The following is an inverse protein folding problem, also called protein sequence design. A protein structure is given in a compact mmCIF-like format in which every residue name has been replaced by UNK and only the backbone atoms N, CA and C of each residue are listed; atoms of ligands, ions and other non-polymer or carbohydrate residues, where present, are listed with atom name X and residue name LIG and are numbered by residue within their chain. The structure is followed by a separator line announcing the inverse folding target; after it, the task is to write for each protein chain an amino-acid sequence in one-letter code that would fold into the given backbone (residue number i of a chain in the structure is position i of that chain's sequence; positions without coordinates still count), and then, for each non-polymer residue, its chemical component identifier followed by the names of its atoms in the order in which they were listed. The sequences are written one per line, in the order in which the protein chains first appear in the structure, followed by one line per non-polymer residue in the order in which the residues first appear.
data_IF_814267254179
#
_entry.id   IF_814267254179
#
_cell.length_a   1.000
_cell.length_b   1.000
_cell.length_c   1.000
_cell.angle_alpha   90.00
_cell.angle_beta   90.00
_cell.angle_gamma   90.00
#
_symmetry.space_group_name_H-M   'P 1'
#
loop_
_entity.id
_entity.type
_entity.pdbx_description
1 polymer ?
#
# COMPACT_ATOMS: atom_id res chain seq x y z
N UNK A 1 -5.25 18.55 -10.84
CA UNK A 1 -5.73 19.39 -12.04
C UNK A 1 -7.01 18.96 -12.25
N UNK A 2 -7.64 20.32 -11.65
CA UNK A 2 -9.20 20.31 -11.35
C UNK A 2 -10.08 20.37 -13.08
N UNK A 3 -10.59 19.24 -13.56
CA UNK A 3 -10.97 19.34 -14.55
C UNK A 3 -12.88 19.35 -14.87
N UNK A 4 -13.50 20.63 -15.36
CA UNK A 4 -14.97 20.89 -15.19
C UNK A 4 -15.67 20.18 -16.74
N UNK A 5 -16.70 19.37 -16.48
CA UNK A 5 -17.68 19.13 -17.75
C UNK A 5 -18.88 19.54 -17.39
N UNK A 6 -19.42 19.92 -18.62
CA UNK A 6 -21.44 20.38 -18.30
C UNK A 6 -21.65 20.15 -20.30
N UNK A 7 -23.36 20.24 -19.59
CA UNK A 7 -23.60 19.79 -21.03
C UNK A 7 -24.65 21.49 -21.44
N UNK A 8 -24.29 22.02 -23.06
CA UNK A 8 -25.30 22.66 -23.31
C UNK A 8 -26.09 22.64 -24.28
N UNK A 9 -27.36 23.32 -24.44
CA UNK A 9 -27.61 23.29 -26.13
C UNK A 9 -26.73 25.01 -26.54
N UNK A 10 -26.82 24.80 -28.26
CA UNK A 10 -26.21 25.84 -28.80
C UNK A 10 -26.66 25.83 -30.36
N UNK A 11 -28.06 26.83 -30.03
CA UNK A 11 -29.24 27.31 -30.80
C UNK A 11 -29.50 28.39 -31.12
N UNK A 12 -29.87 28.97 -32.51
CA UNK A 12 -29.59 30.06 -33.20
C UNK A 12 -31.18 29.90 -34.47
N UNK A 13 -32.16 30.50 -34.34
CA UNK A 13 -33.51 30.62 -34.64
C UNK A 13 -32.85 30.52 -36.08
N UNK A 14 -32.16 31.30 -36.95
CA UNK A 14 -31.58 31.75 -38.06
C UNK A 14 -31.05 30.06 -38.29
N UNK A 15 -31.75 29.63 -39.16
CA UNK A 15 -30.64 27.90 -39.58
C UNK A 15 -30.51 27.74 -40.44
N UNK A 16 -29.74 29.39 -41.09
CA UNK A 16 -28.51 29.58 -41.99
C UNK A 16 -27.22 29.71 -41.64
N UNK A 17 -26.94 30.06 -40.40
CA UNK A 17 -25.57 30.12 -39.45
C UNK A 17 -25.43 28.76 -38.63
N UNK A 18 -24.48 28.63 -39.67
CA UNK A 18 -23.53 27.23 -38.99
C UNK A 18 -22.07 27.50 -39.83
N UNK A 19 -21.29 26.79 -38.87
CA UNK A 19 -20.75 26.39 -37.18
C UNK A 19 -21.17 27.85 -36.25
N UNK A 20 -21.27 27.44 -35.18
CA UNK A 20 -21.76 28.95 -34.03
C UNK A 20 -20.09 28.91 -33.38
N UNK A 21 -19.71 29.81 -33.07
CA UNK A 21 -18.84 29.79 -31.80
C UNK A 21 -19.01 29.75 -30.94
N UNK A 22 -18.76 28.90 -30.14
CA UNK A 22 -19.02 28.97 -28.15
C UNK A 22 -17.71 28.76 -27.71
N UNK A 23 -17.86 29.90 -26.70
CA UNK A 23 -16.77 30.23 -25.74
C UNK A 23 -17.26 30.06 -23.99
N UNK A 24 -16.13 29.58 -23.25
CA UNK A 24 -16.51 29.52 -22.16
C UNK A 24 -15.48 30.38 -21.46
N UNK A 25 -15.75 31.07 -20.63
CA UNK A 25 -15.18 31.84 -19.85
C UNK A 25 -15.32 31.34 -18.09
N UNK A 26 -14.04 31.36 -17.44
CA UNK A 26 -13.92 30.88 -15.91
C UNK A 26 -13.37 32.44 -15.26
N UNK A 27 -13.80 32.91 -14.42
CA UNK A 27 -13.74 34.34 -13.72
C UNK A 27 -12.87 35.09 -14.82
N UNK A 28 -13.88 35.46 -15.69
CA UNK A 28 -13.86 35.97 -16.79
C UNK A 28 -12.83 36.02 -17.70
N UNK A 29 -11.89 34.96 -17.54
CA UNK A 29 -10.83 34.63 -18.47
C UNK A 29 -11.15 33.34 -19.38
N UNK A 30 -10.84 33.54 -20.79
CA UNK A 30 -11.63 32.31 -21.91
C UNK A 30 -10.36 31.55 -21.41
N UNK A 31 -10.88 30.28 -20.99
CA UNK A 31 -10.59 28.84 -20.90
C UNK A 31 -11.14 27.19 -21.63
N UNK A 32 -11.89 27.68 -22.96
CA UNK A 32 -11.99 26.80 -23.99
C UNK A 32 -13.07 27.34 -25.00
N UNK A 33 -12.36 27.06 -26.34
CA UNK A 33 -13.36 27.85 -27.28
C UNK A 33 -13.62 26.56 -28.61
N UNK A 34 -14.43 26.23 -28.98
CA UNK A 34 -15.16 25.29 -29.67
C UNK A 34 -16.17 25.71 -30.77
N UNK A 35 -16.19 25.43 -32.01
CA UNK A 35 -17.43 25.59 -32.74
C UNK A 35 -18.32 24.03 -32.68
N UNK A 36 -19.64 24.46 -32.58
CA UNK A 36 -20.70 23.71 -32.57
C UNK A 36 -21.89 23.23 -33.64
N UNK A 37 -22.33 22.58 -33.83
CA UNK A 37 -23.36 22.73 -35.05
C UNK A 37 -24.70 23.43 -34.05
N UNK A 38 -25.17 24.53 -34.76
CA UNK A 38 -26.11 24.99 -34.41
C UNK A 38 -27.89 24.08 -34.37
N UNK A 39 -27.37 23.19 -33.44
CA UNK A 39 -28.85 22.78 -32.75
C UNK A 39 -29.25 23.05 -31.53
N UNK A 40 -30.66 22.57 -30.83
CA UNK A 40 -31.07 22.12 -29.75
C UNK A 40 -30.29 20.81 -28.71
N UNK A 41 -29.62 20.35 -29.55
CA UNK A 41 -28.84 19.01 -28.79
C UNK A 41 -28.05 19.31 -27.75
N UNK A 42 -27.74 18.72 -26.95
CA UNK A 42 -26.95 18.55 -25.71
C UNK A 42 -25.58 18.48 -26.48
N UNK A 43 -24.60 19.55 -26.16
CA UNK A 43 -22.95 18.90 -26.37
C UNK A 43 -22.43 19.16 -25.24
N UNK A 44 -21.56 18.83 -25.03
CA UNK A 44 -20.29 18.83 -23.64
C UNK A 44 -19.13 19.98 -24.16
N UNK A 45 -18.88 20.41 -23.41
CA UNK A 45 -18.21 21.70 -22.75
C UNK A 45 -16.98 20.93 -21.60
N UNK A 46 -15.90 21.05 -21.98
CA UNK A 46 -14.64 20.52 -20.69
C UNK A 46 -13.75 21.91 -20.91
N UNK A 47 -13.30 22.07 -19.60
CA UNK A 47 -12.38 23.12 -19.10
C UNK A 47 -11.42 22.72 -18.13
N UNK A 48 -10.08 22.96 -17.80
CA UNK A 48 -9.20 22.75 -16.77
C UNK A 48 -9.19 24.08 -16.17
N UNK A 49 -9.56 24.10 -14.63
CA UNK A 49 -9.41 25.33 -13.94
C UNK A 49 -8.33 25.72 -13.73
N UNK A 50 -7.28 26.79 -14.16
CA UNK A 50 -6.35 27.24 -13.88
C UNK A 50 -5.75 26.58 -12.32
N UNK A 51 -4.29 26.54 -12.80
CA UNK A 51 -4.02 25.71 -11.41
C UNK A 51 -3.66 26.95 -10.15
N UNK A 52 -3.92 26.19 -9.00
CA UNK A 52 -3.78 27.38 -7.57
C UNK A 52 -5.06 28.24 -7.51
N UNK A 53 -6.21 27.98 -8.48
CA UNK A 53 -7.32 28.74 -8.10
C UNK A 53 -7.40 27.98 -6.80
N UNK A 54 -8.44 29.10 -6.07
CA UNK A 54 -8.18 29.00 -4.11
C UNK A 54 -9.60 28.49 -4.05
N UNK A 55 -9.77 27.65 -3.09
CA UNK A 55 -11.40 27.55 -2.60
C UNK A 55 -12.42 28.74 -2.73
N UNK A 56 -13.89 28.56 -3.40
CA UNK A 56 -14.47 29.88 -3.48
C UNK A 56 -15.58 29.78 -4.46
N UNK A 57 -16.84 30.32 -4.65
CA UNK A 57 -17.34 30.29 -5.84
C UNK A 57 -17.13 31.14 -7.23
N UNK A 58 -17.45 30.87 -8.35
CA UNK A 58 -16.48 31.25 -9.70
C UNK A 58 -17.82 31.16 -10.39
N UNK A 59 -18.30 32.51 -11.41
CA UNK A 59 -18.34 32.46 -12.29
C UNK A 59 -18.22 32.00 -13.69
N UNK A 60 -18.95 30.65 -14.00
CA UNK A 60 -18.54 30.28 -15.89
C UNK A 60 -19.97 31.06 -16.65
N UNK A 61 -19.19 31.27 -17.30
CA UNK A 61 -19.83 32.55 -18.74
C UNK A 61 -19.83 31.59 -19.83
N UNK A 62 -20.68 31.31 -20.43
CA UNK A 62 -20.39 30.58 -21.72
C UNK A 62 -21.12 31.47 -22.75
N UNK A 63 -20.67 31.83 -23.66
CA UNK A 63 -20.90 32.85 -24.99
C UNK A 63 -21.11 31.80 -26.12
N UNK A 64 -21.98 32.34 -26.87
CA UNK A 64 -22.66 31.77 -28.41
C UNK A 64 -22.24 32.78 -29.67
N UNK A 65 -21.53 32.69 -30.33
CA UNK A 65 -22.06 33.58 -32.03
C UNK A 65 -22.40 33.56 -32.95
N UNK A 66 -22.82 33.19 -34.21
CA UNK A 66 -22.68 33.35 -35.35
C UNK A 66 -21.78 34.36 -36.30
N UNK A 67 -21.10 35.08 -35.35
CA UNK A 67 -20.31 36.16 -36.10
C UNK A 67 -21.17 37.82 -36.18
N UNK A 68 -22.28 37.66 -35.90
CA UNK A 68 -23.03 39.02 -35.77
C UNK A 68 -23.71 39.29 -34.68
N UNK A 69 -23.86 38.07 -33.38
CA UNK A 69 -25.02 38.23 -32.32
C UNK A 69 -24.32 37.41 -31.40
N UNK A 70 -23.93 37.79 -30.10
CA UNK A 70 -23.55 36.99 -29.33
C UNK A 70 -24.73 36.63 -28.03
N UNK A 71 -25.26 35.42 -27.90
CA UNK A 71 -25.45 34.34 -27.03
C UNK A 71 -25.15 34.85 -25.78
N UNK A 72 -25.58 35.12 -24.55
CA UNK A 72 -24.53 35.08 -23.12
C UNK A 72 -25.71 33.54 -22.19
N UNK A 73 -25.09 32.63 -21.03
CA UNK A 73 -25.10 32.44 -20.41
C UNK A 73 -23.92 32.37 -19.02
N UNK A 74 -24.76 31.85 -18.14
CA UNK A 74 -23.60 32.36 -16.72
C UNK A 74 -24.56 31.34 -16.01
N UNK A 75 -23.72 30.43 -15.55
CA UNK A 75 -23.67 29.80 -14.30
C UNK A 75 -23.15 30.11 -12.95
N UNK A 76 -22.69 29.27 -11.47
CA UNK A 76 -22.02 29.57 -10.74
C UNK A 76 -21.07 27.79 -10.23
N UNK A 77 -20.19 27.49 -10.47
CA UNK A 77 -19.40 26.53 -9.69
C UNK A 77 -19.04 26.95 -8.59
N UNK A 78 -18.60 25.77 -7.39
CA UNK A 78 -18.08 25.99 -5.80
C UNK A 78 -16.64 25.36 -6.03
N UNK A 79 -15.86 25.73 -6.07
CA UNK A 79 -14.41 25.22 -5.43
C UNK A 79 -14.62 25.10 -3.98
N UNK A 80 -14.41 23.57 -3.73
CA UNK A 80 -13.93 23.49 -2.48
C UNK A 80 -12.40 22.58 -1.94
N UNK A 81 -12.05 23.06 -0.78
CA UNK A 81 -10.49 22.75 0.10
C UNK A 81 -10.94 21.27 0.08
N UNK A 82 -9.99 20.26 -0.40
CA UNK A 82 -9.66 18.81 -0.04
C UNK A 82 -8.42 18.69 1.33
N UNK A 83 -9.04 18.05 2.22
CA UNK A 83 -7.87 17.87 2.93
C UNK A 83 -7.20 16.47 2.48
N UNK A 84 -6.43 16.39 2.86
CA UNK A 84 -5.59 15.25 2.48
C UNK A 84 -5.31 14.05 3.35
N UNK A 85 -6.36 13.03 3.17
CA UNK A 85 -6.47 11.71 3.91
C UNK A 85 -5.12 11.19 4.72
N UNK A 86 -5.00 10.75 5.36
CA UNK A 86 -4.10 10.35 6.51
C UNK A 86 -4.21 8.73 7.10
N UNK A 87 -3.56 7.52 6.99
CA UNK A 87 -3.58 6.32 7.37
C UNK A 87 -2.35 5.92 8.64
N UNK A 88 -2.85 5.44 9.32
CA UNK A 88 -2.15 4.67 10.75
C UNK A 88 -2.32 3.35 10.58
N UNK A 89 -1.37 2.08 11.23
CA UNK A 89 -1.70 1.22 11.65
C UNK A 89 -1.91 0.80 13.02
N UNK A 90 -3.00 0.97 13.30
CA UNK A 90 -3.15 -0.14 14.74
C UNK A 90 -3.69 -1.02 15.01
N UNK A 91 -2.93 -1.56 15.92
CA UNK A 91 -1.94 -1.31 16.79
C UNK A 91 -0.33 -1.25 15.56
N UNK A 92 0.60 -0.51 15.70
CA UNK A 92 2.07 -0.69 15.04
C UNK A 92 2.17 -1.79 14.71
N UNK A 93 2.47 -2.18 13.50
CA UNK A 93 2.86 -3.57 13.37
C UNK A 93 4.18 -4.07 14.02
N UNK A 94 4.38 -5.24 14.34
CA UNK A 94 5.86 -5.67 14.85
C UNK A 94 6.78 -5.53 14.40
N UNK A 95 7.95 -5.56 14.49
CA UNK A 95 9.21 -5.43 13.50
C UNK A 95 9.52 -6.94 13.72
N UNK A 96 9.18 -7.92 14.12
CA UNK A 96 9.65 -8.84 13.14
C UNK A 96 8.42 -10.24 13.67
N UNK A 97 8.37 -10.95 12.35
CA UNK A 97 7.30 -12.50 12.19
C UNK A 97 7.82 -13.15 12.08
N UNK A 98 7.49 -14.36 12.40
CA UNK A 98 7.52 -15.93 11.25
C UNK A 98 6.46 -16.49 10.28
N UNK A 99 7.38 -16.90 9.28
CA UNK A 99 6.45 -18.04 8.30
C UNK A 99 5.29 -18.43 9.01
N UNK A 100 3.94 -17.87 8.14
CA UNK A 100 2.52 -18.54 8.58
C UNK A 100 2.25 -17.71 9.96
N UNK A 101 2.81 -16.75 10.01
CA UNK A 101 1.60 -16.21 11.82
C UNK A 101 0.41 -15.46 10.59
N UNK A 102 -0.30 -15.41 11.29
CA UNK A 102 -1.15 -14.56 11.19
C UNK A 102 -1.25 -12.76 11.64
N UNK A 103 -1.11 -11.93 10.53
CA UNK A 103 -1.48 -10.61 10.97
C UNK A 103 -2.20 -9.93 11.01
N UNK A 104 -2.77 -8.95 12.32
CA UNK A 104 -4.16 -8.89 12.33
C UNK A 104 -3.93 -6.61 12.83
N UNK A 105 -4.17 -6.30 12.34
CA UNK A 105 -4.10 -5.12 12.64
C UNK A 105 -5.67 -4.02 11.74
N UNK A 106 -5.53 -2.16 12.34
CA UNK A 106 -6.59 -2.09 11.28
C UNK A 106 -5.72 -0.81 11.08
N UNK A 107 -6.23 -0.37 10.24
CA UNK A 107 -5.53 0.77 9.16
C UNK A 107 -6.90 1.75 9.77
N UNK A 108 -6.61 2.98 10.19
CA UNK A 108 -7.25 3.85 10.60
C UNK A 108 -6.85 5.38 9.80
N UNK A 109 -8.38 5.42 9.31
CA UNK A 109 -8.19 6.40 8.14
C UNK A 109 -9.33 7.75 8.28
N UNK A 110 -8.26 9.15 8.50
CA UNK A 110 -9.05 10.10 8.87
C UNK A 110 -8.95 11.13 7.60
N UNK A 111 -10.03 11.66 7.14
CA UNK A 111 -10.37 12.31 6.04
C UNK A 111 -11.92 13.20 5.99
N UNK A 112 -11.30 14.37 6.83
CA UNK A 112 -12.85 14.97 7.10
C UNK A 112 -13.39 15.33 5.98
N UNK A 113 -13.72 14.86 4.67
CA UNK A 113 -13.81 15.65 3.50
C UNK A 113 -15.59 14.60 3.07
N UNK A 114 -16.05 14.49 4.03
CA UNK A 114 -17.57 13.37 4.14
C UNK A 114 -18.07 13.77 2.76
N UNK A 115 -18.51 14.94 2.53
CA UNK A 115 -19.62 15.37 1.40
C UNK A 115 -19.22 14.66 -0.27
N UNK A 116 -17.77 14.97 -0.45
CA UNK A 116 -17.47 14.36 -1.43
C UNK A 116 -16.39 13.16 -1.54
N UNK A 117 -15.98 12.53 -0.63
CA UNK A 117 -15.32 11.76 0.16
C UNK A 117 -15.74 10.60 0.89
N UNK A 118 -16.93 10.49 0.39
CA UNK A 118 -18.11 9.46 1.10
C UNK A 118 -17.60 8.04 1.35
N UNK A 119 -16.58 7.42 0.70
CA UNK A 119 -15.99 6.36 -0.08
C UNK A 119 -15.26 5.91 0.25
N UNK A 120 -14.34 4.81 1.11
CA UNK A 120 -13.27 4.36 0.99
C UNK A 120 -13.06 3.12 -0.06
N UNK A 121 -12.11 2.73 -0.55
CA UNK A 121 -11.55 1.80 -1.42
C UNK A 121 -10.19 1.50 -0.97
N UNK A 122 -10.18 0.81 0.16
CA UNK A 122 -8.86 0.17 0.86
C UNK A 122 -8.54 -0.92 0.29
N UNK A 123 -7.18 -1.17 0.02
CA UNK A 123 -6.50 -2.44 -0.88
C UNK A 123 -4.99 -2.16 0.43
N UNK A 124 -5.62 -4.06 1.19
CA UNK A 124 -3.61 -4.12 1.57
C UNK A 124 -3.13 -4.81 0.78
N UNK A 125 -1.66 -4.34 0.63
CA UNK A 125 -0.65 -5.47 -0.49
C UNK A 125 0.17 -6.00 0.77
N UNK A 126 0.52 -6.92 0.30
CA UNK A 126 1.98 -7.59 1.08
C UNK A 126 2.88 -7.96 0.07
N UNK A 127 4.09 -7.10 0.00
CA UNK A 127 4.94 -6.79 -1.15
C UNK A 127 3.65 -6.26 -2.39
N UNK A 128 4.24 -6.80 -3.52
CA UNK A 128 3.14 -6.20 -4.53
C UNK A 128 1.85 -6.85 -5.13
N UNK A 129 1.52 -7.88 -3.73
CA UNK A 129 0.47 -8.37 -4.02
C UNK A 129 -0.07 -8.19 -3.06
N UNK A 130 -1.92 -7.94 -4.36
CA UNK A 130 -2.78 -7.81 -2.83
C UNK A 130 -3.25 -8.84 -2.21
N UNK A 131 -3.51 -8.59 -0.62
CA UNK A 131 -4.59 -9.55 -0.08
C UNK A 131 -5.80 -9.27 0.40
N UNK A 132 -5.99 -8.25 0.50
CA UNK A 132 -7.50 -7.64 0.79
C UNK A 132 -7.95 -6.46 0.29
N UNK A 133 -9.40 -6.58 -0.61
CA UNK A 133 -9.40 -5.04 -1.00
C UNK A 133 -10.93 -5.24 -0.16
N UNK A 134 -11.43 -3.52 0.16
CA UNK A 134 -12.77 -3.85 1.16
C UNK A 134 -13.27 -1.63 1.00
N UNK A 135 -14.18 -2.10 0.74
CA UNK A 135 -15.24 -0.92 1.13
C UNK A 135 -15.68 -0.10 2.18
N UNK A 136 -15.58 0.87 2.60
CA UNK A 136 -16.05 1.39 3.70
C UNK A 136 -16.99 2.94 3.33
N UNK A 137 -17.83 2.91 4.06
CA UNK A 137 -18.36 4.90 3.86
C UNK A 137 -17.59 5.58 5.19
N UNK A 138 -17.37 6.93 4.47
CA UNK A 138 -16.64 7.78 5.39
C UNK A 138 -18.17 8.76 5.80
N UNK A 139 -18.98 8.35 6.95
CA UNK A 139 -19.93 9.15 7.36
C UNK A 139 -19.48 10.38 8.23
N UNK A 140 -18.60 10.27 8.68
CA UNK A 140 -18.19 10.49 10.42
C UNK A 140 -16.88 10.97 10.24
N UNK A 141 -16.11 11.20 8.96
CA UNK A 141 -14.50 11.52 8.90
C UNK A 141 -13.11 10.59 9.36
N UNK A 142 -13.44 9.78 9.74
CA UNK A 142 -12.85 8.87 10.36
C UNK A 142 -12.77 7.42 10.12
N UNK A 143 -12.24 6.59 10.15
CA UNK A 143 -12.87 5.43 9.96
C UNK A 143 -12.02 4.10 9.72
N UNK A 144 -12.36 3.09 10.82
CA UNK A 144 -11.43 2.25 10.84
C UNK A 144 -11.70 0.80 10.50
N UNK A 145 -10.59 0.04 9.61
CA UNK A 145 -11.05 -1.28 8.94
C UNK A 145 -10.00 -2.15 9.37
N UNK A 146 -10.42 -2.92 10.05
CA UNK A 146 -9.92 -4.53 10.09
C UNK A 146 -9.49 -5.15 9.09
N UNK A 147 -8.33 -5.74 9.34
CA UNK A 147 -7.88 -6.11 8.22
C UNK A 147 -6.60 -7.21 8.98
N UNK A 148 -6.32 -8.13 8.31
CA UNK A 148 -5.81 -9.60 8.55
C UNK A 148 -5.17 -9.72 7.20
N UNK A 149 -4.01 -10.79 7.47
CA UNK A 149 -3.28 -11.62 6.33
C UNK A 149 -2.50 -12.48 6.81
N UNK A 150 -1.98 -13.61 6.40
CA UNK A 150 -0.98 -14.86 7.24
C UNK A 150 0.17 -14.74 5.93
N UNK A 151 1.61 -14.63 6.38
CA UNK A 151 2.39 -14.10 5.61
C UNK A 151 2.88 -15.77 5.35
N UNK A 152 2.77 -16.15 4.13
CA UNK A 152 3.43 -17.52 3.22
C UNK A 152 4.12 -18.11 4.01
N UNK A 153 3.90 -19.41 4.11
CA UNK A 153 5.14 -20.70 4.96
C UNK A 153 5.96 -20.68 3.93
N UNK A 154 6.28 -20.38 2.31
CA UNK A 154 7.21 -20.43 1.68
C UNK A 154 8.00 -18.88 1.50
N UNK A 155 7.69 -18.31 1.99
CA UNK A 155 8.36 -16.78 2.54
C UNK A 155 9.89 -16.97 2.43
N UNK A 156 10.73 -16.92 1.71
CA UNK A 156 12.04 -16.77 1.41
C UNK A 156 12.85 -15.25 1.43
N UNK A 157 11.93 -14.17 1.66
CA UNK A 157 13.06 -13.50 2.40
C UNK A 157 12.71 -12.81 3.49
N UNK A 158 14.03 -12.10 3.76
CA UNK A 158 14.22 -11.54 5.39
C UNK A 158 12.94 -10.50 5.44
N UNK A 159 12.61 -10.09 4.52
CA UNK A 159 11.47 -8.39 5.10
C UNK A 159 10.52 -8.42 3.89
N UNK A 160 9.60 -8.01 4.42
CA UNK A 160 8.43 -7.71 3.62
C UNK A 160 7.72 -6.19 3.56
N UNK A 161 7.16 -5.52 3.01
CA UNK A 161 6.88 -4.71 2.88
C UNK A 161 5.08 -4.58 3.15
N UNK A 162 4.10 -4.28 4.08
CA UNK A 162 3.05 -3.84 3.89
C UNK A 162 2.23 -2.60 3.64
N UNK A 163 1.64 -2.52 2.74
CA UNK A 163 1.23 -0.91 1.99
C UNK A 163 -0.24 -1.37 2.16
N UNK A 164 -0.65 -0.05 2.74
CA UNK A 164 -2.20 0.03 2.36
C UNK A 164 -2.36 1.23 1.85
N UNK A 165 -2.94 0.99 0.52
CA UNK A 165 -3.46 1.83 -0.62
C UNK A 165 -4.92 2.50 -0.47
N UNK A 166 -5.59 3.86 -0.06
CA UNK A 166 -6.82 3.91 0.07
C UNK A 166 -6.92 5.40 -0.87
N UNK A 167 -8.05 4.64 -1.89
CA UNK A 167 -8.26 5.71 -3.02
C UNK A 167 -10.20 6.32 -2.60
N UNK A 168 -10.31 7.62 -2.69
CA UNK A 168 -11.55 8.02 -2.79
C UNK A 168 -11.98 8.30 -4.11
N UNK A 169 -13.37 9.04 -4.16
CA UNK A 169 -13.81 9.47 -5.20
C UNK A 169 -12.75 10.66 -5.78
N UNK A 170 -12.26 11.73 -5.20
CA UNK A 170 -11.36 12.74 -5.28
C UNK A 170 -10.00 12.48 -5.07
N UNK A 171 -9.17 11.43 -4.00
CA UNK A 171 -8.28 11.17 -4.18
C UNK A 171 -7.53 9.60 -3.86
N UNK A 172 -6.26 9.44 -3.93
CA UNK A 172 -5.90 8.25 -3.69
C UNK A 172 -4.38 8.85 -2.86
N UNK A 173 -4.44 7.97 -1.77
CA UNK A 173 -3.05 7.88 -0.69
C UNK A 173 -2.49 6.44 -0.76
N UNK A 174 -1.32 6.54 0.33
CA UNK A 174 -0.96 5.00 0.47
C UNK A 174 -0.13 5.11 2.22
N UNK A 175 0.00 3.95 2.77
CA UNK A 175 0.85 4.16 4.05
C UNK A 175 1.90 2.45 3.61
N UNK A 176 3.08 2.57 3.92
CA UNK A 176 3.41 1.98 3.96
C UNK A 176 4.51 1.52 5.39
N UNK A 177 4.97 0.08 5.56
CA UNK A 177 5.69 -0.21 6.64
C UNK A 177 5.92 -1.12 6.26
N UNK A 178 7.68 -1.76 6.95
CA UNK A 178 8.35 -2.87 6.56
C UNK A 178 8.81 -3.73 7.80
N UNK A 179 8.49 -5.13 7.81
CA UNK A 179 8.32 -6.12 8.81
C UNK A 179 9.41 -6.86 8.17
N UNK A 180 10.13 -7.51 9.49
CA UNK A 180 11.22 -8.27 9.29
C UNK A 180 10.53 -9.85 9.39
N UNK A 181 11.01 -10.87 8.73
CA UNK A 181 10.73 -12.16 8.99
C UNK A 181 11.75 -12.88 8.95
N UNK A 182 11.36 -13.56 10.29
CA UNK A 182 12.14 -14.91 10.44
C UNK A 182 12.38 -15.74 9.18
N UNK A 183 13.78 -16.13 9.39
CA UNK A 183 14.18 -17.49 8.61
C UNK A 183 14.80 -18.32 9.45
N UNK A 184 14.45 -19.40 8.92
CA UNK A 184 15.05 -20.88 10.12
C UNK A 184 16.41 -20.78 9.01
N UNK A 185 17.36 -20.63 10.08
CA UNK A 185 19.02 -21.26 9.42
C UNK A 185 18.70 -22.69 8.74
N UNK A 186 18.95 -22.34 8.12
CA UNK A 186 19.29 -23.76 6.90
C UNK A 186 20.51 -24.17 7.75
N UNK A 187 20.33 -24.82 8.52
CA UNK A 187 21.77 -25.86 8.47
C UNK A 187 22.29 -26.01 6.95
N UNK A 188 23.06 -25.88 6.22
CA UNK A 188 23.46 -25.84 4.82
C UNK A 188 25.06 -26.85 5.33
N UNK A 189 24.38 -28.30 5.07
CA UNK A 189 25.01 -29.39 5.66
C UNK A 189 26.11 -29.57 3.95
N UNK A 190 27.47 -28.67 4.22
CA UNK A 190 28.20 -29.08 3.49
C UNK A 190 29.46 -27.99 3.86
N UNK A 191 30.06 -27.93 5.54
CA UNK A 191 31.34 -27.39 5.92
C UNK A 191 31.60 -28.25 6.26
N UNK A 192 32.76 -29.16 5.90
CA UNK A 192 33.85 -30.29 6.30
C UNK A 192 34.78 -29.16 7.15
N UNK A 193 34.00 -28.41 7.77
CA UNK A 193 34.89 -27.67 8.81
C UNK A 193 34.69 -28.78 10.32
N UNK A 194 36.06 -29.66 10.65
CA UNK A 194 35.95 -30.06 12.13
C UNK A 194 34.89 -29.11 13.28
N UNK A 195 34.22 -28.97 13.87
CA UNK A 195 33.35 -28.65 14.90
C UNK A 195 33.80 -29.32 15.95
N UNK A 196 34.74 -29.37 16.76
CA UNK A 196 35.48 -29.79 17.74
C UNK A 196 33.86 -29.39 18.88
N UNK A 197 33.10 -30.59 19.00
CA UNK A 197 31.96 -30.78 19.47
C UNK A 197 33.03 -30.75 21.15
N UNK A 198 32.65 -30.54 22.57
CA UNK A 198 33.55 -30.64 24.10
C UNK A 198 32.87 -31.53 24.15
N UNK A 199 31.59 -32.45 23.85
CA UNK A 199 31.04 -33.84 24.27
C UNK A 199 31.62 -34.54 23.98
N UNK A 200 32.11 -34.80 22.70
CA UNK A 200 32.86 -35.38 21.97
C UNK A 200 34.12 -36.31 22.30
N UNK A 201 35.35 -35.28 23.16
CA UNK A 201 36.57 -35.32 23.80
C UNK A 201 36.30 -36.04 25.13
N UNK A 202 34.80 -35.55 26.19
CA UNK A 202 34.30 -36.41 27.21
C UNK A 202 34.17 -37.93 27.04
N UNK A 203 33.82 -38.12 25.72
CA UNK A 203 33.82 -40.13 25.80
C UNK A 203 34.83 -40.47 25.01
N UNK A 204 35.59 -40.18 24.35
CA UNK A 204 37.07 -40.25 23.96
C UNK A 204 38.13 -40.52 25.48
N UNK A 205 37.99 -39.54 26.12
CA UNK A 205 38.96 -39.62 27.18
C UNK A 205 38.52 -40.27 28.48
N UNK A 206 37.02 -40.88 28.56
CA UNK A 206 36.59 -41.66 29.70
C UNK A 206 37.14 -42.96 28.94
N UNK A 207 36.54 -43.15 27.43
CA UNK A 207 36.94 -44.53 26.94
C UNK A 207 38.85 -45.17 27.31
N UNK A 208 39.56 -43.81 26.60
CA UNK A 208 40.94 -43.76 27.13
C UNK A 208 41.46 -44.81 28.66
N UNK A 209 40.79 -43.56 29.15
CA UNK A 209 41.07 -44.01 31.01
C UNK A 209 40.40 -45.35 31.61
N UNK A 210 39.59 -45.90 30.85
CA UNK A 210 38.68 -47.21 31.15
C UNK A 210 39.54 -48.18 30.11
N UNK A 211 40.72 -48.26 29.67
CA UNK A 211 41.52 -49.47 28.80
C UNK A 211 42.97 -49.22 29.79
N UNK A 212 43.19 -47.97 30.03
CA UNK A 212 44.36 -48.10 30.98
C UNK A 212 44.24 -48.68 32.50
N UNK A 213 42.68 -48.14 33.28
CA UNK A 213 42.91 -49.25 33.90
C UNK A 213 42.39 -50.74 34.03
N UNK A 214 41.82 -51.06 32.75
CA UNK A 214 41.81 -52.41 32.29
C UNK A 214 43.22 -53.29 32.28
N UNK A 215 43.85 -52.17 31.90
CA UNK A 215 45.85 -52.86 31.42
C UNK A 215 45.91 -52.89 32.75
N UNK A 216 46.20 -52.04 33.72
CA UNK A 216 46.89 -52.11 34.97
C UNK A 216 45.80 -52.77 35.85
N UNK A 217 44.72 -53.52 35.55
CA UNK A 217 43.96 -54.36 36.80
C UNK A 217 44.68 -55.44 36.43
N UNK A 218 45.00 -55.74 34.91
CA UNK A 218 45.95 -57.14 34.07
C UNK A 218 46.96 -57.38 34.73
N UNK A 219 47.89 -56.18 34.81
CA UNK A 219 49.06 -56.31 34.95
C UNK A 219 49.20 -56.42 36.59
N UNK A 220 48.16 -55.81 37.62
CA UNK A 220 48.43 -56.39 39.13
C UNK A 220 48.00 -57.74 39.18
N UNK A 221 46.86 -58.18 38.47
CA UNK A 221 46.75 -59.65 38.59
C UNK A 221 47.94 -60.54 38.19
N UNK A 222 48.68 -60.01 36.91
CA UNK A 222 49.82 -61.12 36.90
C UNK A 222 51.01 -61.05 37.55
N UNK A 223 51.55 -60.08 38.31
CA UNK A 223 52.10 -59.55 39.55
C UNK A 223 51.70 -60.52 40.72
N UNK A 224 50.34 -60.25 41.22
CA UNK A 224 50.35 -61.44 42.16
C UNK A 224 49.76 -62.72 41.92
N UNK A 225 49.99 -62.81 40.88
CA UNK A 225 49.78 -64.39 40.24
C UNK A 225 51.61 -64.92 40.42
N UNK A 226 52.26 -63.90 39.90
CA UNK A 226 54.15 -64.32 40.01
C UNK A 226 54.56 -64.33 41.35
N UNK A 227 53.80 -63.63 41.97
CA UNK A 227 54.25 -63.57 43.86
C UNK A 227 53.75 -64.57 44.37
N UNK A 228 52.60 -64.98 44.09
CA UNK A 228 52.12 -66.22 44.64
C UNK A 228 52.60 -67.61 44.65
N UNK A 229 53.49 -67.31 43.32
CA UNK A 229 54.05 -68.61 42.25
C UNK A 229 55.71 -68.61 42.95
N UNK A 230 56.23 -67.51 43.90
CA UNK A 230 57.36 -67.23 44.65
C UNK A 230 57.26 -67.67 45.98
N UNK A 231 56.03 -68.14 46.62
CA UNK A 231 56.27 -68.44 47.67
C UNK A 231 56.26 -69.81 47.81
#
# INVERSE_FOLDING_TARGET
ILKVSFLASVYDQDSGDKPLTAKVFFNNAEVATQEVANSKDLKTFKFKVPKDTAAGEYEVKVTATDGKKIGTKKFTITIKNNTVLTIYFEPKLNATYNKGDKVNFTAVINDPDTNFDNKFTVSLFYNDKVKKTITSTNDAGLVRVPLDFTIPTTETNTTAEIKIVVTTPTESSEKLTNINIYQDVIASDSATGKIATKEAKKKTALVAVLCVLAVIAVVVAVVVIILWLRK
#
